data_IF_336690841405
#
_entry.id   IF_336690841405
#
_cell.length_a   1.000
_cell.length_b   1.000
_cell.length_c   1.000
_cell.angle_alpha   90.00
_cell.angle_beta   90.00
_cell.angle_gamma   90.00
#
_symmetry.space_group_name_H-M   'P 1'
#
loop_
_entity.id
_entity.type
_entity.pdbx_description
1 polymer ?
#
# COMPACT_ATOMS: atom_id res chain seq x y z
N UNK A 1 29.39 37.57 6.67
CA UNK A 1 30.21 36.46 5.96
C UNK A 1 30.33 35.16 6.24
N UNK A 2 30.67 34.63 7.25
CA UNK A 2 31.45 32.93 7.63
C UNK A 2 29.48 32.53 8.38
N UNK A 3 28.71 33.43 8.57
CA UNK A 3 27.35 33.19 9.46
C UNK A 3 26.36 32.82 8.45
N UNK A 4 26.57 33.71 7.31
CA UNK A 4 25.58 33.19 6.07
C UNK A 4 26.29 31.76 5.51
N UNK A 5 27.59 31.69 5.38
CA UNK A 5 28.16 30.14 4.98
C UNK A 5 27.16 28.91 5.73
N UNK A 6 27.37 29.53 7.44
CA UNK A 6 26.61 28.61 7.74
C UNK A 6 25.27 28.46 7.47
N UNK A 7 24.76 29.14 7.76
CA UNK A 7 23.15 29.46 7.13
C UNK A 7 22.81 28.15 6.37
N UNK A 8 23.22 28.46 5.07
CA UNK A 8 23.55 28.07 3.74
C UNK A 8 23.84 26.21 3.84
N UNK A 9 24.50 26.09 4.78
CA UNK A 9 25.10 24.36 5.23
C UNK A 9 23.92 24.39 5.45
N UNK A 10 23.37 24.45 6.78
CA UNK A 10 22.40 23.93 7.43
C UNK A 10 21.27 24.11 6.88
N UNK A 11 20.77 24.51 5.51
CA UNK A 11 19.74 24.44 4.99
C UNK A 11 19.53 23.62 3.69
N UNK A 12 21.21 23.61 3.02
CA UNK A 12 21.49 22.20 2.26
C UNK A 12 21.70 21.00 2.81
N UNK A 13 21.63 20.91 4.34
CA UNK A 13 21.56 19.77 4.95
C UNK A 13 20.14 19.06 5.68
N UNK A 14 19.48 20.45 6.12
CA UNK A 14 18.26 19.91 6.74
C UNK A 14 17.19 19.50 5.32
N UNK A 15 17.07 19.53 4.00
CA UNK A 15 16.34 18.88 3.06
C UNK A 15 16.22 17.31 2.98
N UNK A 16 16.65 16.97 4.11
CA UNK A 16 16.62 15.35 4.27
C UNK A 16 15.28 14.92 4.94
N UNK A 17 14.18 14.26 3.95
CA UNK A 17 13.47 13.16 4.05
C UNK A 17 12.26 13.90 4.84
N UNK A 18 11.03 13.59 4.49
CA UNK A 18 9.76 13.40 4.84
C UNK A 18 9.59 12.18 3.76
N UNK A 19 10.09 10.78 4.17
CA UNK A 19 9.60 9.27 4.00
C UNK A 19 8.05 9.42 4.36
N UNK A 20 7.12 9.61 3.07
CA UNK A 20 5.82 9.43 3.17
C UNK A 20 6.10 7.80 2.82
N UNK A 21 5.40 7.45 3.78
CA UNK A 21 5.09 5.62 3.60
C UNK A 21 3.94 5.69 2.92
N UNK A 22 3.89 5.20 1.06
CA UNK A 22 2.84 5.23 0.30
C UNK A 22 2.39 3.85 0.76
N UNK A 23 0.85 3.92 0.61
CA UNK A 23 0.62 2.43 0.81
C UNK A 23 0.78 1.75 -0.15
N UNK A 24 1.02 0.50 -0.67
CA UNK A 24 0.80 -0.42 -1.46
C UNK A 24 -0.26 -0.47 -2.69
N UNK A 25 -0.60 0.17 -4.09
CA UNK A 25 -1.69 0.03 -4.66
C UNK A 25 -1.36 -0.92 -5.73
N UNK A 26 -1.76 -1.96 -6.29
CA UNK A 26 -2.02 -3.07 -6.89
C UNK A 26 -3.24 -2.73 -8.40
N UNK A 27 -2.39 -3.30 -9.34
CA UNK A 27 -3.76 -3.21 -10.21
C UNK A 27 -4.61 -4.46 -10.14
N UNK A 28 -5.38 -4.93 -10.18
CA UNK A 28 -6.00 -6.28 -10.24
C UNK A 28 -7.16 -6.47 -11.97
N UNK A 29 -7.47 -7.31 -12.42
CA UNK A 29 -8.69 -7.41 -13.20
C UNK A 29 -10.38 -6.24 -13.19
N UNK A 30 -10.49 -6.52 -11.75
CA UNK A 30 -11.54 -5.49 -11.49
C UNK A 30 -11.45 -4.22 -10.96
N UNK A 31 -10.79 -4.14 -10.76
CA UNK A 31 -9.67 -2.64 -10.58
C UNK A 31 -8.37 -2.83 -9.39
N UNK A 32 -8.56 -1.38 -9.02
CA UNK A 32 -7.07 -1.19 -7.82
C UNK A 32 -7.57 -1.24 -6.22
N UNK A 33 -6.50 -1.82 -5.57
CA UNK A 33 -6.49 -2.53 -4.53
C UNK A 33 -5.43 -1.86 -4.00
N UNK A 34 -5.38 -0.72 -2.36
CA UNK A 34 -4.78 -0.61 -2.06
C UNK A 34 -4.94 -2.16 -0.66
N UNK A 35 -3.36 -1.80 -0.07
CA UNK A 35 -3.22 -2.22 0.99
C UNK A 35 -2.25 -1.59 1.83
N UNK A 36 -1.29 -2.45 2.65
CA UNK A 36 -0.69 -1.95 3.85
C UNK A 36 1.10 -2.70 3.94
N UNK A 37 1.77 -2.31 4.16
CA UNK A 37 3.07 -3.08 4.60
C UNK A 37 3.33 -3.33 5.99
N UNK A 38 3.63 -4.76 6.08
CA UNK A 38 3.61 -5.09 7.83
C UNK A 38 4.90 -5.62 8.21
N UNK A 39 5.84 -5.26 9.22
CA UNK A 39 7.34 -5.66 9.42
C UNK A 39 6.95 -7.00 10.13
N UNK A 40 7.30 -8.64 9.41
CA UNK A 40 7.21 -9.54 10.41
C UNK A 40 8.08 -9.81 11.45
N UNK A 41 7.91 -10.89 12.66
CA UNK A 41 8.51 -10.96 13.44
C UNK A 41 9.93 -11.42 12.80
N UNK A 42 10.10 -11.92 12.25
CA UNK A 42 11.32 -12.35 11.48
C UNK A 42 11.97 -10.77 10.85
N UNK A 43 11.78 -10.04 11.08
CA UNK A 43 12.49 -8.79 10.44
C UNK A 43 11.96 -8.78 8.91
N UNK A 44 11.40 -9.00 8.22
CA UNK A 44 10.83 -8.99 7.09
C UNK A 44 9.42 -8.36 7.00
N UNK A 45 9.73 -7.03 5.75
CA UNK A 45 8.57 -6.79 5.26
C UNK A 45 7.67 -7.39 4.47
N UNK A 46 6.11 -7.37 4.33
CA UNK A 46 5.32 -7.64 3.10
C UNK A 46 4.38 -6.79 2.98
N UNK A 47 4.03 -6.78 1.79
CA UNK A 47 2.97 -5.82 1.36
C UNK A 47 1.13 -6.76 1.76
N UNK A 48 0.71 -6.94 2.46
CA UNK A 48 -0.70 -7.02 3.15
C UNK A 48 -2.01 -6.34 2.32
N UNK A 49 -2.56 -7.28 1.87
CA UNK A 49 -4.16 -6.71 1.29
C UNK A 49 -5.09 -7.83 1.45
N UNK A 50 -5.54 -7.25 2.35
CA UNK A 50 -7.09 -7.77 2.63
C UNK A 50 -8.08 -7.78 2.13
N UNK A 51 -9.16 -8.79 2.68
CA UNK A 51 -11.21 -8.28 2.05
C UNK A 51 -10.99 -8.36 0.60
N UNK A 52 -9.79 -8.63 -0.49
CA UNK A 52 -10.13 -8.31 -1.74
C UNK A 52 -11.30 -9.25 -2.27
N UNK A 53 -12.67 -8.90 -3.23
CA UNK A 53 -13.51 -9.86 -3.37
C UNK A 53 -12.69 -10.38 -4.96
N UNK A 54 -13.22 -11.93 -4.55
CA UNK A 54 -13.01 -13.08 -5.96
C UNK A 54 -14.27 -13.35 -7.03
N UNK A 55 -15.35 -12.96 -5.89
CA UNK A 55 -16.66 -13.06 -6.53
C UNK A 55 -17.77 -12.26 -6.16
N UNK A 56 -18.83 -12.38 -7.08
CA UNK A 56 -20.29 -11.56 -5.99
C UNK A 56 -20.37 -11.80 -4.98
N UNK A 57 -20.90 -11.63 -4.20
CA UNK A 57 -21.67 -11.53 -2.56
C UNK A 57 -23.06 -12.83 -2.93
N UNK A 58 -22.97 -13.64 -2.36
CA UNK A 58 -23.75 -15.03 -2.49
C UNK A 58 -25.10 -14.85 -1.95
N UNK A 59 -25.56 -13.65 -2.00
CA UNK A 59 -27.25 -13.25 -1.42
C UNK A 59 -27.65 -13.25 -2.28
N UNK A 60 -29.25 -12.99 -1.69
CA UNK A 60 -30.92 -13.61 -2.36
C UNK A 60 -30.62 -14.76 -2.91
N UNK A 61 -30.85 -14.63 -4.60
CA UNK A 61 -31.05 -15.95 -5.46
C UNK A 61 -29.72 -16.52 -5.99
N UNK A 62 -28.38 -15.88 -5.21
CA UNK A 62 -27.06 -16.29 -5.56
C UNK A 62 -26.59 -17.43 -4.52
N UNK A 63 -28.08 -17.57 -3.18
CA UNK A 63 -27.63 -18.23 -1.99
C UNK A 63 -27.68 -19.65 -2.45
N UNK A 64 -26.51 -20.33 -1.98
CA UNK A 64 -26.48 -21.71 -2.87
C UNK A 64 -26.26 -22.10 -4.28
N UNK A 65 -26.33 -21.38 -4.36
CA UNK A 65 -25.18 -21.03 -6.48
C UNK A 65 -23.54 -21.30 -6.38
N UNK A 66 -23.41 -22.15 -7.50
CA UNK A 66 -21.95 -22.42 -7.85
C UNK A 66 -21.32 -20.86 -7.80
N UNK A 67 -19.95 -20.65 -6.94
CA UNK A 67 -19.68 -19.54 -7.33
C UNK A 67 -19.01 -19.47 -8.18
N UNK A 68 -19.00 -18.33 -9.64
CA UNK A 68 -18.14 -18.42 -10.40
C UNK A 68 -16.93 -17.90 -10.38
N UNK A 69 -15.83 -18.89 -9.83
CA UNK A 69 -14.41 -17.94 -9.27
C UNK A 69 -13.71 -17.53 -10.57
N UNK A 70 -13.62 -16.32 -10.52
CA UNK A 70 -13.08 -15.42 -11.50
C UNK A 70 -11.70 -15.00 -11.48
N UNK A 71 -11.29 -16.04 -11.15
CA UNK A 71 -9.80 -15.59 -11.17
C UNK A 71 -8.80 -15.77 -12.69
N UNK A 72 -8.10 -14.81 -12.50
CA UNK A 72 -6.99 -14.25 -13.93
C UNK A 72 -7.27 -14.78 -15.36
#
# INVERSE_FOLDING_TARGET
MWLFLLIIVTILFSSNFCESIVDPIVETPYGSVEGFTYSTASGSDAEIFLGIPFAAPPIADLRFEVISMQIF
#
